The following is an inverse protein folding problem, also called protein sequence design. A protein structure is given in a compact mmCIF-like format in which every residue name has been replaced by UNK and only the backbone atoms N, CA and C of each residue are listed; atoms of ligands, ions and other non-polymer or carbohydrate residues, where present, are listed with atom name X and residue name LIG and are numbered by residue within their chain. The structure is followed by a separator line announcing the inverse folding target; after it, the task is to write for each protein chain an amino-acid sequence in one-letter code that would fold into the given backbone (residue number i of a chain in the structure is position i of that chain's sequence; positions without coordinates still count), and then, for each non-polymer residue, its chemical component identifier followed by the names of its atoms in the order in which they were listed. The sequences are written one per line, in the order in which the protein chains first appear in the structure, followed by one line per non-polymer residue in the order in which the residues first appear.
data_IF_711581463227
#
_entry.id   IF_711581463227
#
_cell.length_a   1.000
_cell.length_b   1.000
_cell.length_c   1.000
_cell.angle_alpha   90.00
_cell.angle_beta   90.00
_cell.angle_gamma   90.00
#
_symmetry.space_group_name_H-M   'P 1'
#
loop_
_entity.id
_entity.type
_entity.pdbx_description
1 polymer ?
#
# COMPACT_ATOMS: atom_id res chain seq x y z
N UNK A 1 -14.87 28.00 8.75
CA UNK A 1 -14.80 28.09 6.99
C UNK A 1 -13.70 28.71 6.69
N UNK A 2 -12.48 27.92 5.67
CA UNK A 2 -12.00 26.98 5.46
C UNK A 2 -10.62 26.72 5.48
N UNK A 3 -10.43 25.91 6.24
CA UNK A 3 -8.47 25.42 6.25
C UNK A 3 -8.55 23.95 7.35
N UNK A 4 -9.43 23.65 7.79
CA UNK A 4 -9.58 22.80 8.28
C UNK A 4 -9.75 21.08 7.84
N UNK A 5 -10.46 21.43 6.76
CA UNK A 5 -10.47 20.39 6.11
C UNK A 5 -9.22 19.49 5.41
N UNK A 6 -8.85 20.81 5.03
CA UNK A 6 -7.58 20.23 3.98
C UNK A 6 -6.85 18.75 4.76
N UNK A 7 -6.22 19.30 5.70
CA UNK A 7 -5.25 18.67 6.04
C UNK A 7 -5.84 17.18 7.16
N UNK A 8 -7.49 17.36 7.19
CA UNK A 8 -8.21 15.91 7.82
C UNK A 8 -8.03 15.36 6.74
N UNK A 9 -8.18 15.63 4.99
CA UNK A 9 -8.60 14.89 4.06
C UNK A 9 -7.19 14.56 3.89
N UNK A 10 -6.04 15.39 3.57
CA UNK A 10 -4.75 14.99 3.59
C UNK A 10 -4.09 13.67 4.93
N UNK A 11 -4.47 13.49 5.92
CA UNK A 11 -4.37 12.72 7.07
C UNK A 11 -4.94 11.65 6.92
N UNK A 12 -6.56 11.73 6.15
CA UNK A 12 -7.14 10.48 6.04
C UNK A 12 -6.86 9.77 4.04
N UNK A 13 -6.10 9.97 3.34
CA UNK A 13 -5.85 9.24 2.41
C UNK A 13 -3.90 8.80 2.81
N UNK A 14 -3.47 9.74 3.16
CA UNK A 14 -2.89 8.44 4.26
C UNK A 14 -2.81 7.60 4.78
N UNK A 15 -3.63 7.50 5.51
CA UNK A 15 -4.52 6.64 6.32
C UNK A 15 -5.20 5.17 4.95
N UNK A 16 -5.49 5.71 3.99
CA UNK A 16 -6.30 4.75 3.07
C UNK A 16 -4.66 4.08 2.34
N UNK A 17 -4.17 4.83 1.85
CA UNK A 17 -3.25 3.98 0.97
C UNK A 17 -2.58 3.13 1.88
N UNK A 18 -1.71 3.82 3.16
CA UNK A 18 -0.76 3.11 4.04
C UNK A 18 -2.04 1.97 4.47
N UNK A 19 -3.58 1.64 4.90
CA UNK A 19 -4.14 0.75 5.12
C UNK A 19 -4.01 -0.37 3.97
N UNK A 20 -4.25 0.45 2.89
CA UNK A 20 -4.31 -0.70 1.27
C UNK A 20 -2.59 -1.61 1.02
N UNK A 21 -1.68 -1.04 1.51
CA UNK A 21 -0.52 -1.08 1.60
C UNK A 21 -0.33 -2.25 2.76
N UNK A 22 -0.48 -2.15 4.11
CA UNK A 22 -0.92 -3.06 5.55
C UNK A 22 -1.83 -4.56 4.58
N UNK A 23 -2.79 -4.25 3.72
CA UNK A 23 -3.56 -4.89 3.19
C UNK A 23 -2.52 -6.35 2.18
N UNK A 24 -2.36 -5.61 1.70
CA UNK A 24 -1.30 -6.03 0.03
C UNK A 24 -0.28 -7.16 0.97
N UNK A 25 0.60 -6.35 2.17
CA UNK A 25 1.51 -7.16 2.92
C UNK A 25 0.87 -8.43 3.39
N UNK A 26 -0.31 -7.98 4.10
CA UNK A 26 -1.22 -9.54 4.82
C UNK A 26 -1.25 -10.45 3.91
N UNK A 27 -2.00 -9.90 2.55
CA UNK A 27 -1.88 -10.88 1.70
C UNK A 27 -0.68 -11.26 0.80
N UNK A 28 0.28 -11.07 1.08
CA UNK A 28 1.57 -12.01 0.57
C UNK A 28 1.78 -12.99 1.38
N UNK A 29 1.64 -12.61 2.77
CA UNK A 29 1.83 -13.32 3.80
C UNK A 29 0.78 -14.99 3.06
N UNK A 30 -0.01 -14.53 2.68
CA UNK A 30 -1.14 -15.81 2.73
C UNK A 30 -0.66 -16.57 1.80
N UNK A 31 0.19 -16.32 0.42
CA UNK A 31 0.68 -17.05 -0.49
C UNK A 31 2.07 -17.20 -0.79
N UNK A 32 2.68 -17.06 0.75
CA UNK A 32 4.11 -17.43 0.48
C UNK A 32 4.64 -19.06 0.75
N UNK A 33 3.59 -19.75 1.62
CA UNK A 33 3.47 -20.85 1.97
C UNK A 33 3.34 -21.90 0.89
N UNK A 34 1.59 -21.41 0.01
CA UNK A 34 1.72 -22.22 -1.49
C UNK A 34 2.73 -22.07 -2.43
N UNK A 35 3.84 -21.18 -2.49
CA UNK A 35 4.47 -20.87 -3.64
C UNK A 35 5.58 -21.50 -2.80
N UNK A 36 5.68 -21.85 -2.09
CA UNK A 36 7.12 -22.59 -1.56
C UNK A 36 6.34 -24.52 -2.09
N UNK A 37 5.30 -24.08 -1.85
CA UNK A 37 5.11 -26.27 -2.35
C UNK A 37 4.99 -26.07 -3.93
N UNK A 38 4.99 -25.19 -4.44
CA UNK A 38 5.12 -25.40 -5.94
C UNK A 38 3.87 -24.61 -6.40
N UNK A 39 2.90 -24.38 -5.81
CA UNK A 39 1.51 -23.60 -6.77
C UNK A 39 2.02 -22.25 -7.81
N UNK A 40 1.66 -22.60 -8.77
CA UNK A 40 1.91 -21.61 -9.85
C UNK A 40 1.20 -20.13 -9.91
N UNK A 41 0.15 -20.80 -9.53
CA UNK A 41 -1.25 -19.66 -9.23
C UNK A 41 -0.98 -18.84 -8.12
N UNK A 42 0.13 -18.89 -7.03
CA UNK A 42 0.28 -17.95 -5.72
C UNK A 42 1.17 -17.63 -6.12
N UNK A 43 1.99 -18.40 -6.93
CA UNK A 43 3.67 -17.54 -7.27
C UNK A 43 3.61 -16.25 -8.31
N UNK A 44 2.08 -16.49 -9.30
CA UNK A 44 1.85 -14.85 -9.52
C UNK A 44 1.08 -14.19 -9.42
N UNK A 45 0.52 -14.71 -8.30
CA UNK A 45 -0.35 -13.93 -7.03
C UNK A 45 0.56 -13.26 -6.54
N UNK A 46 1.61 -13.65 -5.84
CA UNK A 46 2.51 -13.19 -4.77
C UNK A 46 3.37 -12.45 -5.87
N UNK A 47 4.18 -12.75 -7.10
CA UNK A 47 4.81 -11.53 -7.95
C UNK A 47 3.66 -10.20 -8.32
N UNK A 48 2.25 -10.27 -8.83
CA UNK A 48 1.39 -9.31 -8.78
C UNK A 48 1.30 -8.14 -7.54
N UNK A 49 1.02 -8.87 -6.47
CA UNK A 49 1.22 -7.95 -4.95
C UNK A 49 2.19 -7.31 -4.91
N UNK A 50 3.60 -8.10 -4.94
CA UNK A 50 4.76 -7.23 -4.78
C UNK A 50 4.98 -6.06 -6.31
N UNK A 51 4.62 -5.84 -6.98
CA UNK A 51 4.48 -4.66 -8.16
C UNK A 51 3.39 -3.72 -7.90
N UNK A 52 2.50 -4.47 -7.12
CA UNK A 52 1.42 -3.65 -6.85
C UNK A 52 1.99 -2.81 -5.52
N UNK A 53 2.49 -3.23 -4.40
CA UNK A 53 2.80 -2.69 -3.05
C UNK A 53 4.28 -1.59 -3.23
N UNK A 54 4.58 -2.11 -4.19
CA UNK A 54 6.17 -0.83 -4.93
C UNK A 54 5.31 0.40 -5.32
N UNK A 55 4.42 0.40 -6.12
CA UNK A 55 3.40 1.49 -6.30
C UNK A 55 3.17 2.18 -4.95
N UNK A 56 2.00 1.71 -4.63
CA UNK A 56 1.25 2.02 -3.07
C UNK A 56 2.56 2.67 -2.87
N UNK A 57 3.65 2.12 -2.25
CA UNK A 57 5.23 2.92 -1.26
C UNK A 57 5.31 4.13 -2.46
N UNK A 58 5.53 4.55 -3.28
CA UNK A 58 6.02 5.48 -4.09
C UNK A 58 4.99 6.49 -4.06
N UNK A 59 3.51 5.88 -3.72
CA UNK A 59 2.25 7.20 -4.06
C UNK A 59 2.07 7.66 -2.34
N UNK A 60 2.55 6.84 -1.54
CA UNK A 60 2.82 7.28 0.19
C UNK A 60 4.16 7.91 0.07
N UNK A 61 4.88 7.93 -0.41
CA UNK A 61 6.08 8.42 -0.29
C UNK A 61 6.20 10.26 -0.60
N UNK A 62 5.86 9.94 -1.58
CA UNK A 62 5.15 11.20 -2.46
C UNK A 62 4.24 11.82 -1.76
N UNK A 63 3.02 11.73 -1.38
CA UNK A 63 1.96 12.00 0.12
C UNK A 63 3.09 12.73 0.86
N UNK A 64 4.04 11.84 1.94
CA UNK A 64 4.64 12.08 2.78
C UNK A 64 5.56 13.09 2.30
N UNK A 65 6.23 13.33 1.60
CA UNK A 65 7.11 14.41 1.22
C UNK A 65 6.08 15.87 0.90
N UNK A 66 5.21 15.47 0.20
CA UNK A 66 3.67 16.58 0.09
C UNK A 66 3.65 17.37 1.66
N UNK A 67 3.22 16.56 2.34
CA UNK A 67 2.60 17.14 3.68
C UNK A 67 4.04 17.76 4.55
N UNK A 68 4.98 17.49 4.40
CA UNK A 68 6.34 17.79 5.18
C UNK A 68 6.71 18.75 4.33
N UNK A 69 6.28 19.32 3.71
CA UNK A 69 6.95 20.64 2.67
C UNK A 69 5.57 22.02 3.20
N UNK A 70 4.67 21.43 3.21
CA UNK A 70 3.25 22.06 3.83
C UNK A 70 3.47 22.68 5.13
#
# INVERSE_FOLDING_TARGET
MDYVDIQAVESKLTDVTYAQLLMVIEEMGRDLRPTYSGSRNSAERLKRLIVHARILVRECLVETERSARQ
#
